data_IF_760065374954
#
_entry.id   IF_760065374954
#
_cell.length_a   1.000
_cell.length_b   1.000
_cell.length_c   1.000
_cell.angle_alpha   90.00
_cell.angle_beta   90.00
_cell.angle_gamma   90.00
#
_symmetry.space_group_name_H-M   'P 1'
#
loop_
_entity.id
_entity.type
_entity.pdbx_description
1 polymer ?
#
# COMPACT_ATOMS: atom_id res chain seq x y z
N UNK A 1 -14.10 -14.73 -9.00
CA UNK A 1 -12.94 -13.16 -8.58
C UNK A 1 -11.95 -13.64 -8.05
N UNK A 2 -10.62 -13.65 -9.01
CA UNK A 2 -9.47 -14.15 -8.30
C UNK A 2 -8.69 -12.59 -7.21
N UNK A 3 -7.83 -13.45 -6.39
CA UNK A 3 -7.11 -12.41 -5.46
C UNK A 3 -5.97 -12.84 -5.11
N UNK A 4 -4.96 -12.55 -5.07
CA UNK A 4 -3.31 -12.43 -5.14
C UNK A 4 -2.73 -11.66 -3.30
N UNK A 5 -2.60 -12.78 -2.59
CA UNK A 5 -2.12 -12.18 -1.25
C UNK A 5 -0.42 -11.76 -1.65
N UNK A 6 0.19 -10.57 -1.17
CA UNK A 6 1.88 -10.76 -0.97
C UNK A 6 2.00 -10.56 -0.12
N UNK A 7 2.80 -11.58 0.83
CA UNK A 7 2.99 -11.82 1.87
C UNK A 7 4.11 -11.35 2.20
N UNK A 8 4.87 -11.00 3.52
CA UNK A 8 6.18 -11.28 4.03
C UNK A 8 7.26 -10.16 4.82
N UNK A 9 8.15 -10.23 5.17
CA UNK A 9 8.56 -9.59 6.16
C UNK A 9 8.79 -7.55 5.58
N UNK A 10 8.69 -7.17 6.77
CA UNK A 10 8.88 -4.99 5.91
C UNK A 10 9.97 -4.80 5.67
N UNK A 11 10.01 -4.40 4.41
CA UNK A 11 11.97 -4.27 3.84
C UNK A 11 11.94 -4.81 3.02
N UNK A 12 11.11 -6.43 2.38
CA UNK A 12 11.66 -7.38 1.52
C UNK A 12 11.03 -6.82 -0.34
N UNK A 13 10.71 -5.57 -0.37
CA UNK A 13 10.36 -5.49 -1.63
C UNK A 13 9.21 -5.82 -2.37
N UNK A 14 8.00 -5.93 -1.20
CA UNK A 14 6.50 -6.16 -1.83
C UNK A 14 5.86 -5.00 -2.18
N UNK A 15 6.21 -4.07 -1.92
CA UNK A 15 5.40 -2.86 -2.52
C UNK A 15 6.00 -2.63 -4.17
N UNK A 16 7.10 -2.37 -4.30
CA UNK A 16 8.01 -3.02 -5.61
C UNK A 16 7.33 -3.62 -6.27
N UNK A 17 7.21 -5.20 -5.60
CA UNK A 17 6.40 -6.06 -6.60
C UNK A 17 4.88 -6.07 -6.81
N UNK A 18 4.39 -5.56 -5.94
CA UNK A 18 2.70 -5.44 -6.08
C UNK A 18 2.94 -4.32 -7.22
N UNK A 19 3.49 -3.61 -7.19
CA UNK A 19 3.68 -2.53 -8.34
C UNK A 19 3.64 -3.03 -10.14
N UNK A 20 4.79 -3.74 -10.09
CA UNK A 20 5.23 -4.29 -10.87
C UNK A 20 3.92 -5.08 -11.65
N UNK A 21 3.69 -6.09 -10.91
CA UNK A 21 2.19 -7.08 -11.14
C UNK A 21 0.91 -6.08 -11.32
N UNK A 22 0.90 -5.34 -10.51
CA UNK A 22 -0.18 -4.38 -11.11
C UNK A 22 -0.51 -3.73 -12.20
N UNK A 23 0.69 -3.09 -12.51
CA UNK A 23 1.14 -2.58 -13.74
C UNK A 23 1.07 -3.32 -15.26
N UNK A 24 1.54 -4.68 -15.06
CA UNK A 24 1.71 -5.61 -16.13
C UNK A 24 0.29 -6.22 -16.33
N UNK A 25 -0.81 -6.41 -15.12
CA UNK A 25 -2.10 -6.80 -15.42
C UNK A 25 -2.98 -6.43 -15.46
N UNK A 26 -2.90 -4.82 -15.03
CA UNK A 26 -3.73 -4.15 -14.78
C UNK A 26 -4.73 -4.50 -13.98
N UNK A 27 -3.99 -4.63 -12.29
CA UNK A 27 -4.67 -5.04 -11.24
C UNK A 27 -4.47 -3.64 -10.05
N UNK A 28 -5.67 -3.59 -9.14
CA UNK A 28 -5.41 -2.84 -7.76
C UNK A 28 -4.61 -3.02 -7.27
N UNK A 29 -4.27 -2.30 -6.18
CA UNK A 29 -3.39 -2.37 -5.06
C UNK A 29 -4.28 -2.14 -3.54
N UNK A 30 -4.71 -3.22 -2.90
CA UNK A 30 -5.34 -3.28 -1.44
C UNK A 30 -3.95 -3.40 -0.67
N UNK A 31 -3.42 -1.80 0.21
CA UNK A 31 -3.01 -2.38 1.44
C UNK A 31 -3.45 -3.01 2.75
N UNK A 32 -2.71 -4.08 2.93
CA UNK A 32 -3.10 -4.72 4.31
C UNK A 32 -2.25 -4.34 5.05
N UNK A 33 -1.33 -3.04 5.27
CA UNK A 33 -0.59 -3.09 6.14
C UNK A 33 -1.18 -2.01 7.65
N UNK A 34 -1.30 -2.21 8.67
CA UNK A 34 -2.28 -1.70 10.08
C UNK A 34 -1.60 0.00 10.41
N UNK A 35 -0.51 0.09 10.10
CA UNK A 35 0.28 1.37 10.01
C UNK A 35 0.28 2.21 8.02
N UNK A 36 0.01 2.04 7.81
CA UNK A 36 -0.02 2.85 6.28
C UNK A 36 -1.80 3.08 6.26
N UNK A 37 -2.74 3.01 6.94
CA UNK A 37 -4.07 3.36 6.96
C UNK A 37 -3.96 4.99 7.82
N UNK A 38 -2.91 5.32 8.31
CA UNK A 38 -2.60 6.48 9.31
C UNK A 38 -2.37 7.90 8.20
N UNK A 39 -2.79 8.70 8.08
CA UNK A 39 -2.47 9.96 7.44
C UNK A 39 -1.46 10.57 7.97
N UNK A 40 -0.42 11.42 7.44
CA UNK A 40 0.80 12.15 8.17
C UNK A 40 1.68 11.30 8.38
N UNK A 41 1.76 10.00 8.47
CA UNK A 41 2.88 8.93 8.63
C UNK A 41 3.91 8.13 8.05
N UNK A 42 4.27 9.79 6.67
CA UNK A 42 4.37 8.63 5.75
C UNK A 42 5.93 7.52 5.71
N UNK A 43 6.77 8.47 6.49
CA UNK A 43 8.17 7.67 6.72
C UNK A 43 8.42 6.57 7.37
N UNK A 44 7.85 7.00 8.51
CA UNK A 44 7.68 5.90 9.35
C UNK A 44 7.11 4.62 9.06
N UNK A 45 6.11 4.35 8.41
CA UNK A 45 5.56 3.43 8.26
C UNK A 45 6.05 2.81 6.57
N UNK A 46 6.80 3.19 6.17
CA UNK A 46 7.07 3.16 4.99
C UNK A 46 5.89 3.11 3.79
N UNK A 47 5.66 4.15 3.39
CA UNK A 47 4.15 3.98 2.74
C UNK A 47 5.09 4.52 1.45
N UNK A 48 4.86 3.93 0.46
CA UNK A 48 4.78 4.61 -1.28
C UNK A 48 4.48 5.84 -1.36
N UNK A 49 5.80 6.68 -1.97
CA UNK A 49 5.57 7.80 -2.20
C UNK A 49 3.75 8.51 -3.23
N UNK A 50 3.03 9.35 -3.35
CA UNK A 50 2.33 9.59 -3.82
C UNK A 50 2.29 9.48 -5.16
N UNK A 51 3.56 10.10 -5.94
CA UNK A 51 3.97 9.71 -7.39
C UNK A 51 3.95 8.29 -7.70
N UNK A 52 3.84 7.62 -6.52
CA UNK A 52 4.34 6.11 -7.10
C UNK A 52 2.76 5.39 -6.78
N UNK A 53 1.86 6.12 -5.69
CA UNK A 53 0.97 5.27 -5.41
C UNK A 53 -0.28 5.94 -6.78
N UNK A 54 0.32 7.20 -7.46
CA UNK A 54 -0.74 7.75 -8.86
C UNK A 54 -0.44 6.87 -10.31
N UNK A 55 0.42 5.66 -9.84
CA UNK A 55 0.85 4.73 -11.16
C UNK A 55 -0.52 3.73 -11.23
N UNK A 56 -1.04 3.50 -10.47
CA UNK A 56 -1.80 2.28 -10.36
C UNK A 56 -2.84 2.45 -9.01
N UNK A 57 -4.08 2.10 -9.07
CA UNK A 57 -5.05 2.93 -8.03
C UNK A 57 -4.63 1.49 -6.65
N UNK A 58 -4.63 2.61 -5.93
CA UNK A 58 -3.99 2.06 -4.77
C UNK A 58 -5.43 2.39 -3.34
N UNK A 59 -5.61 1.18 -2.55
CA UNK A 59 -7.08 1.79 -1.73
C UNK A 59 -6.34 1.16 -0.02
N UNK A 60 -6.91 1.62 0.81
CA UNK A 60 -6.63 1.68 2.01
C UNK A 60 -5.59 2.14 2.39
N UNK A 61 -5.37 3.20 1.98
CA UNK A 61 -4.47 4.31 2.59
C UNK A 61 -5.12 5.38 3.33
N UNK A 62 -4.26 6.26 4.48
CA UNK A 62 -4.56 7.81 4.74
C UNK A 62 -6.28 7.50 4.97
N UNK A 63 -7.11 6.74 5.66
CA UNK A 63 -8.32 6.25 6.01
C UNK A 63 -8.57 7.41 7.32
N UNK A 64 -7.39 7.14 8.23
CA UNK A 64 -7.42 8.00 9.67
C UNK A 64 -6.62 8.90 10.05
N UNK A 65 -6.98 9.52 11.06
CA UNK A 65 -5.93 10.27 11.85
C UNK A 65 -4.78 9.32 12.72
N UNK A 66 -3.43 10.43 13.12
CA UNK A 66 -2.65 9.12 13.87
C UNK A 66 -3.22 8.76 15.42
N UNK A 67 -4.19 9.53 15.41
CA UNK A 67 -4.65 9.66 17.14
C UNK A 67 -6.21 9.02 17.04
N UNK A 68 -6.66 8.50 16.10
CA UNK A 68 -7.81 7.67 16.17
C UNK A 68 -7.39 6.17 16.52
N UNK A 69 -8.34 5.37 16.69
CA UNK A 69 -8.46 4.08 16.73
C UNK A 69 -9.41 3.57 15.97
N UNK A 70 -8.77 2.96 14.94
CA UNK A 70 -9.24 1.97 13.87
C UNK A 70 -9.37 0.53 13.86
#
# INVERSE_FOLDING_TARGET
MRLIALLGPTACGKSDLALDLASKYDLEILNCDSRQVYREMEIGTGKPSLSVRKKVPHHLFDLACPTEQI
#
